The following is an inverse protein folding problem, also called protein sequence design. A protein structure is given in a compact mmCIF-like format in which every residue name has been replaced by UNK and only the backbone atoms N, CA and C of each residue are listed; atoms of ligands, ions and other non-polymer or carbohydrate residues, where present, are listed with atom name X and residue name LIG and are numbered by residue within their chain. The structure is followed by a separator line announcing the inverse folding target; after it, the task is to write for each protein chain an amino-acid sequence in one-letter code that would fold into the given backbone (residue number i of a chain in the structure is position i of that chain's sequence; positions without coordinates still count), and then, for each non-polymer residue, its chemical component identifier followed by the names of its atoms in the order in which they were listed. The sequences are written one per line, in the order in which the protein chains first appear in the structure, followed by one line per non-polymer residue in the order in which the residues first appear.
data_IF_980979759581
#
_entry.id   IF_980979759581
#
_cell.length_a   1.000
_cell.length_b   1.000
_cell.length_c   1.000
_cell.angle_alpha   90.00
_cell.angle_beta   90.00
_cell.angle_gamma   90.00
#
_symmetry.space_group_name_H-M   'P 1'
#
loop_
_entity.id
_entity.type
_entity.pdbx_description
1 polymer ?
#
# COMPACT_ATOMS: atom_id res chain seq x y z
N UNK A 1 3.69 29.47 -26.54
CA UNK A 1 3.95 27.88 -26.16
C UNK A 1 3.96 28.18 -24.52
N UNK A 2 4.75 28.74 -23.97
CA UNK A 2 5.37 28.61 -22.84
C UNK A 2 4.68 28.73 -21.86
N UNK A 3 4.12 29.63 -22.01
CA UNK A 3 2.90 30.14 -21.36
C UNK A 3 1.70 28.94 -21.17
N UNK A 4 1.61 28.49 -21.91
CA UNK A 4 0.33 27.60 -22.17
C UNK A 4 0.43 26.27 -21.37
N UNK A 5 1.92 25.74 -21.38
CA UNK A 5 2.58 24.70 -20.97
C UNK A 5 2.51 25.25 -19.67
N UNK A 6 3.05 25.90 -19.26
CA UNK A 6 3.24 26.50 -17.65
C UNK A 6 1.96 26.51 -17.04
N UNK A 7 0.63 27.02 -17.76
CA UNK A 7 -0.61 26.87 -16.74
C UNK A 7 -1.12 25.78 -16.89
N UNK A 8 -0.96 24.99 -17.93
CA UNK A 8 -1.22 23.28 -17.63
C UNK A 8 -0.42 22.50 -16.69
N UNK A 9 0.65 22.84 -16.48
CA UNK A 9 1.21 22.73 -15.61
C UNK A 9 1.00 22.42 -14.06
N UNK A 10 0.57 23.89 -13.92
CA UNK A 10 0.07 24.70 -12.41
C UNK A 10 -1.38 23.91 -11.73
N UNK A 11 -2.07 23.56 -13.15
CA UNK A 11 -3.42 22.98 -13.22
C UNK A 11 -3.40 21.62 -13.24
N UNK A 12 -2.50 20.71 -13.97
CA UNK A 12 -1.94 19.55 -13.35
C UNK A 12 -1.48 19.13 -11.86
N UNK A 13 -0.19 20.05 -11.55
CA UNK A 13 0.08 19.86 -10.10
C UNK A 13 -1.17 19.91 -9.29
N UNK A 14 -2.45 21.26 -9.20
CA UNK A 14 -3.57 21.25 -8.40
C UNK A 14 -3.80 19.90 -8.69
N UNK A 15 -4.64 19.40 -9.56
CA UNK A 15 -5.60 18.62 -9.46
C UNK A 15 -4.85 17.35 -9.33
N UNK A 16 -3.72 16.92 -9.90
CA UNK A 16 -2.64 15.44 -9.14
C UNK A 16 -2.34 15.53 -7.46
N UNK A 17 -2.12 16.67 -7.21
CA UNK A 17 -1.80 16.72 -5.66
C UNK A 17 -2.46 16.08 -5.04
N UNK A 18 -3.64 16.01 -4.93
CA UNK A 18 -5.12 15.55 -3.86
C UNK A 18 -4.94 14.05 -4.27
N UNK A 19 -5.12 13.48 -4.67
CA UNK A 19 -5.04 12.31 -4.86
C UNK A 19 -3.42 11.57 -4.70
N UNK A 20 -2.64 12.07 -4.88
CA UNK A 20 -1.10 12.02 -5.03
C UNK A 20 -0.79 11.76 -3.71
N UNK A 21 -1.38 13.08 -2.53
CA UNK A 21 -0.93 12.93 -1.22
C UNK A 21 -1.76 12.50 -0.67
N UNK A 22 -3.42 11.91 -1.05
CA UNK A 22 -3.84 11.39 -0.20
C UNK A 22 -3.27 10.09 -0.33
N UNK A 23 -2.83 9.19 -1.16
CA UNK A 23 -2.05 7.87 -1.59
C UNK A 23 -1.15 7.89 -0.77
N UNK A 24 -0.39 9.28 -1.04
CA UNK A 24 1.13 9.04 -0.14
C UNK A 24 1.15 9.11 1.48
N UNK A 25 0.15 9.83 2.09
CA UNK A 25 -0.14 9.61 3.45
C UNK A 25 -0.79 8.45 3.60
N UNK A 26 -2.25 8.31 3.07
CA UNK A 26 -2.80 6.75 3.51
C UNK A 26 -1.46 6.22 3.33
N UNK A 27 -0.51 5.54 2.60
CA UNK A 27 0.79 4.20 2.60
C UNK A 27 1.46 4.69 3.33
N UNK A 28 1.72 5.83 3.78
CA UNK A 28 2.49 6.23 4.72
C UNK A 28 2.42 5.39 6.19
N UNK A 29 0.77 6.23 6.64
CA UNK A 29 0.34 6.03 8.04
C UNK A 29 -0.11 5.11 8.03
N UNK A 30 -0.13 3.76 6.61
CA UNK A 30 -0.73 2.41 7.03
C UNK A 30 1.03 1.64 7.39
N UNK A 31 2.15 2.44 6.71
CA UNK A 31 3.08 1.24 7.19
C UNK A 31 4.30 1.62 8.34
N UNK A 32 3.21 2.73 9.17
CA UNK A 32 3.92 3.42 10.61
C UNK A 32 3.28 2.27 11.71
N UNK A 33 4.16 1.56 12.31
CA UNK A 33 3.99 0.35 13.13
C UNK A 33 2.67 1.54 14.27
N UNK A 34 2.11 0.16 14.40
CA UNK A 34 0.50 0.84 15.68
C UNK A 34 -0.32 2.02 15.10
N UNK A 35 0.13 2.31 13.74
CA UNK A 35 -0.99 3.36 13.50
C UNK A 35 -2.32 3.01 12.93
N UNK A 36 -2.12 2.06 11.93
CA UNK A 36 -3.49 1.64 11.54
C UNK A 36 -4.05 0.00 11.91
N UNK A 37 -3.14 -1.24 12.03
CA UNK A 37 -3.39 -2.35 12.69
C UNK A 37 -3.17 -2.83 13.98
N UNK A 38 -2.76 -1.70 14.67
CA UNK A 38 -2.02 -1.86 16.03
C UNK A 38 -0.99 -2.92 15.96
N UNK A 39 -0.38 -3.13 17.14
CA UNK A 39 0.65 -4.36 17.54
C UNK A 39 2.10 -3.75 17.76
N UNK A 40 2.87 -4.60 18.78
CA UNK A 40 4.30 -4.45 18.55
C UNK A 40 5.03 -5.45 17.60
N UNK A 41 5.71 -4.88 16.96
CA UNK A 41 7.03 -6.23 16.61
C UNK A 41 7.80 -6.58 17.46
N UNK A 42 7.71 -7.78 17.97
CA UNK A 42 8.33 -8.83 18.96
C UNK A 42 8.71 -10.14 18.32
N UNK A 43 10.24 -10.12 19.01
CA UNK A 43 10.63 -11.50 18.46
C UNK A 43 9.33 -12.36 18.85
N UNK A 44 9.49 -13.82 18.18
CA UNK A 44 8.90 -14.81 18.23
C UNK A 44 9.72 -15.60 19.02
N UNK A 45 9.24 -15.82 20.12
CA UNK A 45 9.91 -17.08 20.80
C UNK A 45 10.06 -18.73 20.70
N UNK A 46 10.78 -19.45 19.71
CA UNK A 46 10.77 -20.37 19.20
C UNK A 46 9.81 -21.34 20.27
N UNK A 47 10.25 -21.15 21.61
CA UNK A 47 9.80 -22.58 22.77
C UNK A 47 8.46 -22.34 23.17
N UNK A 48 7.52 -21.03 22.86
CA UNK A 48 6.12 -20.58 22.51
C UNK A 48 5.72 -21.69 21.53
N UNK A 49 6.29 -22.26 20.38
CA UNK A 49 5.39 -22.55 19.24
C UNK A 49 5.70 -24.07 19.58
N UNK A 50 4.55 -24.63 19.60
CA UNK A 50 4.56 -26.38 20.01
C UNK A 50 3.20 -26.54 18.90
N UNK A 51 2.63 -26.31 17.95
CA UNK A 51 2.11 -26.57 16.60
C UNK A 51 3.49 -26.81 15.56
N UNK A 52 3.27 -27.66 14.69
CA UNK A 52 3.83 -27.49 13.55
C UNK A 52 3.13 -26.90 12.49
N UNK A 53 3.91 -26.24 11.25
CA UNK A 53 3.00 -25.11 10.10
C UNK A 53 1.88 -26.74 9.63
N UNK A 54 2.37 -27.57 9.28
CA UNK A 54 1.61 -28.62 8.72
C UNK A 54 0.32 -28.69 9.51
N UNK A 55 0.36 -28.97 10.69
CA UNK A 55 -0.90 -29.14 11.54
C UNK A 55 -1.70 -27.77 12.05
N UNK A 56 -0.71 -26.21 11.52
CA UNK A 56 -1.67 -25.32 11.87
C UNK A 56 -2.40 -25.07 10.32
N UNK A 57 -2.06 -25.62 9.10
CA UNK A 57 -2.96 -25.82 7.50
C UNK A 57 -4.00 -27.13 8.26
N UNK A 58 -3.88 -27.97 8.73
CA UNK A 58 -4.52 -28.82 8.94
C UNK A 58 -6.13 -28.21 10.33
N UNK A 59 -5.74 -27.64 11.04
CA UNK A 59 -6.36 -27.08 11.44
C UNK A 59 -7.44 -25.09 11.18
N UNK A 60 -6.77 -24.97 10.82
CA UNK A 60 -7.15 -23.71 9.69
C UNK A 60 -8.14 -24.64 8.47
N UNK A 61 -7.82 -25.58 7.76
CA UNK A 61 -8.91 -26.57 7.28
C UNK A 61 -10.56 -26.99 7.77
N UNK A 62 -9.90 -27.72 9.15
CA UNK A 62 -11.29 -27.75 9.78
C UNK A 62 -12.07 -26.99 10.30
N UNK A 63 -11.40 -25.75 10.49
CA UNK A 63 -12.36 -24.57 11.10
C UNK A 63 -12.84 -24.09 9.57
N UNK A 64 -12.10 -23.84 8.67
CA UNK A 64 -13.16 -23.69 7.47
C UNK A 64 -14.11 -24.70 6.80
N UNK A 65 -14.07 -25.73 7.30
CA UNK A 65 -14.88 -26.71 6.87
C UNK A 65 -14.53 -27.64 5.41
N UNK A 66 -12.98 -27.10 4.74
CA UNK A 66 -12.63 -27.71 3.69
C UNK A 66 -11.40 -27.10 3.47
N UNK A 67 -10.46 -27.93 2.45
CA UNK A 67 -8.99 -27.65 1.87
C UNK A 67 -9.30 -26.37 1.98
N UNK A 68 -8.44 -25.24 2.68
CA UNK A 68 -8.14 -24.51 1.79
C UNK A 68 -7.26 -24.51 0.78
N UNK A 69 -6.94 -23.16 -0.05
CA UNK A 69 -6.14 -22.80 -0.86
C UNK A 69 -4.76 -21.85 -0.33
N UNK A 70 -4.37 -22.27 0.70
CA UNK A 70 -2.92 -21.59 1.72
C UNK A 70 -1.97 -21.78 0.49
N UNK A 71 -1.49 -20.41 0.40
CA UNK A 71 -0.75 -19.76 -0.74
C UNK A 71 0.63 -19.34 0.29
N UNK A 72 0.16 -18.96 0.96
CA UNK A 72 1.24 -18.72 2.38
C UNK A 72 0.62 -18.72 3.98
N UNK A 73 1.63 -19.58 4.51
CA UNK A 73 1.60 -19.47 5.84
C UNK A 73 2.79 -18.46 6.62
N UNK A 74 2.45 -17.62 6.69
CA UNK A 74 3.10 -16.83 8.01
C UNK A 74 3.43 -17.12 9.56
N UNK A 75 4.07 -17.34 10.28
CA UNK A 75 4.15 -17.43 11.82
C UNK A 75 4.50 -16.14 12.22
N UNK A 76 3.59 -15.33 13.07
CA UNK A 76 3.54 -13.67 13.17
C UNK A 76 3.18 -13.66 14.97
N UNK A 77 3.81 -12.35 15.45
CA UNK A 77 3.50 -12.14 16.57
C UNK A 77 2.10 -11.27 16.61
N UNK A 78 1.01 -11.66 17.15
CA UNK A 78 -0.44 -11.14 17.67
C UNK A 78 -0.74 -11.11 18.97
N UNK A 79 -1.13 -9.87 20.04
CA UNK A 79 -1.47 -9.58 21.36
C UNK A 79 -0.28 -10.25 21.91
N UNK A 80 0.32 -10.10 21.84
CA UNK A 80 1.77 -11.10 22.67
C UNK A 80 1.77 -12.59 22.56
N UNK A 81 1.19 -13.53 21.33
CA UNK A 81 1.26 -14.69 21.36
C UNK A 81 1.42 -14.92 20.03
N UNK A 82 2.63 -16.02 19.60
CA UNK A 82 2.71 -16.55 18.17
C UNK A 82 1.78 -17.36 17.71
N UNK A 83 1.52 -16.96 16.49
CA UNK A 83 0.53 -17.62 15.68
C UNK A 83 0.38 -17.39 14.31
N UNK A 84 -0.05 -18.42 14.06
CA UNK A 84 0.29 -19.02 12.04
C UNK A 84 -1.20 -18.29 11.19
N UNK A 85 -0.81 -17.81 10.78
CA UNK A 85 -2.06 -16.65 9.36
C UNK A 85 -2.14 -17.69 8.56
N UNK A 86 -2.91 -18.45 8.37
CA UNK A 86 -2.94 -19.06 6.83
C UNK A 86 -3.70 -18.02 5.81
N UNK A 87 -3.02 -17.69 4.83
CA UNK A 87 -3.57 -16.72 3.54
C UNK A 87 -4.16 -17.96 2.32
N UNK A 88 -5.45 -18.00 2.17
CA UNK A 88 -6.03 -18.49 1.02
C UNK A 88 -6.23 -17.46 0.24
N UNK A 89 -6.46 -18.36 -1.32
CA UNK A 89 -6.96 -17.22 -1.94
C UNK A 89 -6.19 -15.54 -2.31
N UNK A 90 -7.24 -14.85 -2.89
CA UNK A 90 -6.40 -13.18 -3.00
C UNK A 90 -6.80 -12.48 -1.39
N UNK A 91 -6.26 -13.02 -0.43
CA UNK A 91 -6.17 -12.92 0.59
C UNK A 91 -7.79 -12.34 1.46
N UNK A 92 -9.00 -12.73 1.37
CA UNK A 92 -10.03 -12.73 1.70
C UNK A 92 -10.27 -13.55 2.62
N UNK A 93 -9.70 -14.69 3.22
CA UNK A 93 -9.63 -16.02 3.96
C UNK A 93 -8.51 -15.89 4.52
N UNK A 94 -8.26 -15.04 5.85
CA UNK A 94 -6.93 -15.12 6.66
C UNK A 94 -7.99 -15.70 8.07
N UNK A 95 -7.46 -17.11 8.52
CA UNK A 95 -7.17 -17.73 9.25
C UNK A 95 -6.42 -17.42 10.81
N UNK A 96 -6.03 -17.49 11.16
CA UNK A 96 -4.95 -17.31 12.50
C UNK A 96 -5.01 -18.52 13.60
N UNK A 97 -3.66 -19.32 13.71
CA UNK A 97 -4.15 -20.31 14.10
C UNK A 97 -2.76 -20.25 15.86
N UNK A 98 -3.32 -20.12 16.87
CA UNK A 98 -2.32 -19.91 17.65
C UNK A 98 -1.52 -21.17 18.42
N UNK A 99 -0.36 -20.38 17.79
CA UNK A 99 1.21 -21.38 17.98
C UNK A 99 1.65 -22.44 18.88
N UNK A 100 1.01 -21.63 19.80
CA UNK A 100 1.08 -22.31 21.38
C UNK A 100 0.20 -22.94 21.81
N UNK A 101 -1.47 -23.17 21.06
CA UNK A 101 -2.31 -24.35 21.52
C UNK A 101 -3.31 -25.14 20.40
N UNK A 102 -2.59 -24.84 19.35
CA UNK A 102 -3.39 -24.77 18.04
C UNK A 102 -5.19 -24.39 17.87
N UNK A 103 -5.54 -23.44 18.72
CA UNK A 103 -6.90 -23.11 18.59
C UNK A 103 -6.87 -22.40 17.01
N UNK A 104 -7.81 -22.55 16.30
CA UNK A 104 -8.02 -21.70 15.17
C UNK A 104 -8.72 -20.79 15.08
N UNK A 105 -8.80 -19.79 14.65
CA UNK A 105 -9.85 -18.46 14.83
C UNK A 105 -9.59 -17.72 13.38
N UNK A 106 -10.93 -17.07 12.94
CA UNK A 106 -11.05 -16.47 12.01
C UNK A 106 -10.47 -14.72 12.11
N UNK A 107 -9.84 -14.49 11.44
CA UNK A 107 -9.74 -13.13 11.53
C UNK A 107 -10.69 -12.08 11.80
N UNK A 108 -10.72 -11.33 13.02
CA UNK A 108 -11.72 -10.44 13.26
C UNK A 108 -11.44 -9.23 12.39
N UNK A 109 -13.01 -8.69 11.58
CA UNK A 109 -12.97 -7.68 10.47
C UNK A 109 -12.36 -6.57 11.01
N UNK A 110 -11.17 -5.93 10.25
CA UNK A 110 -10.33 -4.53 10.32
C UNK A 110 -11.49 -3.84 11.06
N UNK A 111 -11.23 -2.78 11.65
CA UNK A 111 -11.81 -1.72 12.59
C UNK A 111 -11.88 -0.44 10.91
N UNK A 112 -13.12 0.21 11.24
CA UNK A 112 -13.11 1.12 10.81
C UNK A 112 -12.15 2.00 9.98
N UNK A 113 -11.22 2.69 11.14
CA UNK A 113 -10.06 3.09 10.72
C UNK A 113 -8.59 2.22 9.51
N UNK A 114 -8.77 0.90 10.33
CA UNK A 114 -7.99 -0.31 9.40
C UNK A 114 -8.76 -0.14 7.99
N UNK A 115 -10.16 -0.18 7.62
CA UNK A 115 -10.57 -0.02 6.76
C UNK A 115 -11.01 0.93 5.87
N UNK A 116 -10.94 1.70 6.62
CA UNK A 116 -10.35 3.32 5.96
C UNK A 116 -9.27 3.56 5.09
N UNK A 117 -8.74 3.35 6.04
CA UNK A 117 -6.91 3.51 5.00
C UNK A 117 -6.40 2.38 4.14
N UNK A 118 -7.18 1.44 4.32
CA UNK A 118 -6.56 -0.09 3.37
C UNK A 118 -7.79 0.52 1.61
N UNK A 119 -8.86 0.94 2.43
CA UNK A 119 -9.69 1.43 0.87
C UNK A 119 -9.34 2.78 0.18
N UNK A 120 -9.06 3.88 1.33
CA UNK A 120 -8.12 4.67 -0.08
C UNK A 120 -7.06 4.47 -0.65
N UNK A 121 -6.19 3.30 0.36
CA UNK A 121 -4.83 3.74 0.06
C UNK A 121 -4.59 2.38 -1.90
N UNK A 122 -5.73 1.60 -1.11
CA UNK A 122 -5.57 1.04 -2.46
C UNK A 122 -6.95 0.76 -3.71
N UNK A 123 -7.68 1.93 -3.16
CA UNK A 123 -8.63 2.66 -4.19
C UNK A 123 -9.96 1.59 -4.06
N UNK A 124 -9.90 0.20 -3.24
CA UNK A 124 -11.46 -0.43 -3.15
C UNK A 124 -12.36 0.22 -2.94
N UNK A 125 -12.40 1.48 -2.55
CA UNK A 125 -13.66 2.27 -2.25
C UNK A 125 -14.30 2.55 -3.77
N UNK A 126 -13.79 2.43 -4.56
CA UNK A 126 -14.10 2.50 -6.05
C UNK A 126 -14.41 1.28 -7.01
N UNK A 127 -14.69 0.40 -5.91
CA UNK A 127 -15.39 -1.05 -6.79
C UNK A 127 -14.49 -1.11 -8.41
N UNK A 128 -15.46 -1.65 -8.88
CA UNK A 128 -15.05 -1.70 -10.72
C UNK A 128 -14.54 -0.84 -11.44
N UNK A 129 -14.64 0.67 -10.78
CA UNK A 129 -13.67 2.06 -10.90
C UNK A 129 -12.18 1.73 -10.88
N UNK A 130 -11.75 1.24 -9.83
CA UNK A 130 -10.69 1.11 -9.01
C UNK A 130 -9.62 1.19 -10.13
N UNK A 131 -9.64 0.18 -11.37
CA UNK A 131 -8.25 0.38 -12.34
C UNK A 131 -8.48 1.54 -13.06
N UNK A 132 -9.46 1.96 -13.68
CA UNK A 132 -9.51 3.12 -14.53
C UNK A 132 -9.27 3.98 -13.51
N UNK A 133 -9.38 4.49 -12.33
CA UNK A 133 -9.48 5.91 -11.64
C UNK A 133 -7.88 5.62 -11.40
N UNK A 134 -6.72 4.46 -10.90
CA UNK A 134 -5.81 4.31 -11.27
C UNK A 134 -4.93 4.39 -12.52
N UNK A 135 -5.69 4.24 -13.88
CA UNK A 135 -4.97 4.71 -14.46
C UNK A 135 -4.67 5.89 -14.91
N UNK A 136 -5.81 6.62 -14.61
CA UNK A 136 -6.35 8.23 -15.39
C UNK A 136 -5.54 9.33 -13.89
N UNK A 137 -5.12 8.71 -12.52
CA UNK A 137 -4.35 9.44 -11.99
C UNK A 137 -3.10 9.08 -12.00
N UNK A 138 -2.33 8.32 -12.70
CA UNK A 138 -1.35 7.58 -13.29
C UNK A 138 -1.03 7.90 -14.37
N UNK A 139 -2.22 8.43 -15.65
CA UNK A 139 -1.22 9.17 -16.73
C UNK A 139 -1.64 10.55 -16.55
N UNK A 140 -2.25 11.40 -15.32
CA UNK A 140 -2.51 12.74 -15.09
C UNK A 140 -0.93 13.20 -14.37
N UNK A 141 -0.24 12.26 -13.46
CA UNK A 141 0.72 12.30 -12.63
C UNK A 141 2.01 12.38 -13.53
N UNK A 142 2.26 11.48 -14.43
CA UNK A 142 3.04 11.47 -15.71
C UNK A 142 3.17 12.31 -16.44
N UNK A 143 1.92 13.20 -16.86
CA UNK A 143 1.88 14.25 -17.78
C UNK A 143 1.80 15.58 -16.57
N UNK A 144 1.98 15.57 -15.10
CA UNK A 144 2.26 16.27 -14.56
C UNK A 144 3.76 16.55 -14.31
N UNK A 145 4.82 15.66 -14.50
CA UNK A 145 6.26 15.24 -14.34
C UNK A 145 6.66 15.44 -15.33
N UNK A 146 6.22 14.91 -16.50
CA UNK A 146 6.93 15.55 -18.10
C UNK A 146 6.72 17.01 -18.28
N UNK A 147 5.52 18.05 -17.96
CA UNK A 147 5.38 19.37 -18.42
C UNK A 147 6.40 19.88 -16.99
N UNK A 148 6.30 19.73 -16.18
CA UNK A 148 7.64 19.88 -15.24
C UNK A 148 8.93 19.81 -15.82
N UNK A 149 9.37 18.76 -15.75
CA UNK A 149 10.54 18.56 -16.67
C UNK A 149 10.83 19.39 -17.43
N UNK A 150 9.95 19.10 -18.77
CA UNK A 150 10.11 20.23 -20.55
C UNK A 150 10.27 21.32 -19.84
N UNK A 151 9.34 22.13 -19.03
CA UNK A 151 9.34 23.59 -17.89
C UNK A 151 11.13 23.84 -17.31
N UNK A 152 11.72 22.80 -16.20
CA UNK A 152 12.90 22.84 -16.02
C UNK A 152 14.18 23.16 -17.42
N UNK A 153 13.96 22.03 -18.29
CA UNK A 153 14.81 21.64 -19.35
C UNK A 153 15.15 23.53 -20.22
N UNK A 154 13.88 24.03 -20.24
CA UNK A 154 13.80 25.26 -21.71
C UNK A 154 14.10 26.06 -20.61
N UNK A 155 13.62 26.58 -19.00
CA UNK A 155 14.68 27.20 -18.44
C UNK A 155 15.97 27.07 -17.98
N UNK A 156 16.45 26.17 -17.99
CA UNK A 156 18.02 25.73 -17.39
C UNK A 156 19.03 25.78 -18.64
N UNK A 157 18.09 25.43 -20.09
CA UNK A 157 18.90 25.48 -21.42
C UNK A 157 18.20 26.39 -22.19
N UNK A 158 17.74 27.02 -21.86
CA UNK A 158 17.10 28.34 -22.56
C UNK A 158 17.90 29.80 -22.10
N UNK A 159 18.01 29.93 -20.39
CA UNK A 159 18.48 30.76 -19.46
C UNK A 159 20.06 30.25 -20.07
N UNK A 160 20.60 29.71 -19.95
CA UNK A 160 22.55 29.48 -20.25
C UNK A 160 22.60 30.15 -21.68
N UNK A 161 21.54 30.04 -22.61
CA UNK A 161 21.87 30.52 -23.80
C UNK A 161 21.74 31.94 -24.15
N UNK A 162 20.91 32.57 -23.19
CA UNK A 162 21.04 34.35 -23.33
C UNK A 162 22.03 34.46 -22.31
N UNK A 163 22.65 33.99 -21.06
CA UNK A 163 23.83 34.14 -20.56
C UNK A 163 25.00 34.28 -20.86
N UNK A 164 25.10 33.54 -22.03
CA UNK A 164 26.36 33.40 -22.68
C UNK A 164 26.51 34.74 -24.29
N UNK A 165 25.56 34.60 -24.31
CA UNK A 165 25.24 35.93 -25.34
C UNK A 165 25.76 37.40 -24.61
N UNK A 166 24.99 37.35 -23.60
CA UNK A 166 25.62 38.71 -22.79
C UNK A 166 26.99 38.61 -22.28
N UNK A 167 28.13 37.90 -22.19
CA UNK A 167 29.25 37.92 -21.70
C UNK A 167 30.38 37.28 -23.19
N UNK A 168 29.60 37.74 -24.31
CA UNK A 168 30.48 37.92 -25.22
C UNK A 168 30.68 38.80 -26.29
N UNK A 169 29.67 39.64 -25.92
CA UNK A 169 29.64 41.58 -26.01
C UNK A 169 30.55 42.53 -24.97
#
# INVERSE_FOLDING_TARGET
MRKIIYQLHLWLGLFVSIPVLAWALSGFLYALPNMVEGGSVEKINSSRVKIAPTEAINKADELAGKTLPTTALTLLMKDGKPVYQSIGGLGADSIFVDAETGEAKRSAPPTLKTRFFREAHFYFFAGSWQVALLLVFSALACLSALTGIYLNCVYWLGGRKNRTRTNAD
#
